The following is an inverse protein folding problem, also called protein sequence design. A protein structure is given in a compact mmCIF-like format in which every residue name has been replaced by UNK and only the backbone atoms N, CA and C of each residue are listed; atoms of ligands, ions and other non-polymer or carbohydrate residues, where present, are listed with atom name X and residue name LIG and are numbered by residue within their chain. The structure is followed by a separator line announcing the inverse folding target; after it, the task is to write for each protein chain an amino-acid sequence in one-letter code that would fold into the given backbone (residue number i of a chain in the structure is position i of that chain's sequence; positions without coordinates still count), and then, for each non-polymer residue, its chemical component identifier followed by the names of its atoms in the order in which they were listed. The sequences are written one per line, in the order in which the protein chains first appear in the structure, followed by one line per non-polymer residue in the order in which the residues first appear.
data_IF_243539643806
#
_entry.id   IF_243539643806
#
_cell.length_a   1.000
_cell.length_b   1.000
_cell.length_c   1.000
_cell.angle_alpha   90.00
_cell.angle_beta   90.00
_cell.angle_gamma   90.00
#
_symmetry.space_group_name_H-M   'P 1'
#
loop_
_entity.id
_entity.type
_entity.pdbx_description
1 polymer ?
#
# COMPACT_ATOMS: atom_id res chain seq x y z
N UNK A 1 -44.89 -15.55 -31.43
CA UNK A 1 -44.87 -14.83 -32.48
C UNK A 1 -46.06 -15.21 -32.96
N UNK A 2 -46.81 -14.30 -33.85
CA UNK A 2 -46.42 -13.14 -34.28
C UNK A 2 -47.24 -11.75 -33.76
N UNK A 3 -46.47 -10.49 -33.94
CA UNK A 3 -46.46 -9.55 -35.11
C UNK A 3 -48.27 -8.90 -35.55
N UNK A 4 -47.58 -7.43 -35.28
CA UNK A 4 -49.09 -6.48 -35.95
C UNK A 4 -49.56 -5.88 -34.88
N UNK A 5 -49.58 -4.36 -34.57
CA UNK A 5 -49.32 -3.62 -35.63
C UNK A 5 -49.72 -1.81 -35.20
N UNK A 6 -49.45 -0.88 -35.71
CA UNK A 6 -49.58 0.42 -35.60
C UNK A 6 -51.14 0.82 -35.76
N UNK A 7 -51.85 1.68 -34.56
CA UNK A 7 -52.28 2.68 -35.51
C UNK A 7 -52.56 3.94 -34.38
N UNK A 8 -51.62 5.35 -34.26
CA UNK A 8 -52.31 6.33 -34.86
C UNK A 8 -53.30 7.24 -34.36
N UNK A 9 -53.03 8.26 -33.48
CA UNK A 9 -53.56 9.30 -32.58
C UNK A 9 -53.27 10.62 -32.61
N UNK A 10 -53.05 11.09 -33.72
CA UNK A 10 -53.05 12.66 -33.65
C UNK A 10 -54.19 13.69 -32.64
N UNK A 11 -53.42 14.65 -32.28
CA UNK A 11 -53.78 15.68 -32.36
C UNK A 11 -52.58 17.19 -31.64
N UNK A 12 -52.26 17.65 -32.83
CA UNK A 12 -53.10 19.33 -32.69
C UNK A 12 -52.77 19.84 -31.32
N UNK A 13 -52.18 21.24 -31.46
CA UNK A 13 -51.67 22.35 -32.73
C UNK A 13 -51.10 23.23 -31.88
N UNK A 14 -50.69 24.77 -32.58
CA UNK A 14 -50.48 25.95 -32.20
C UNK A 14 -48.52 26.10 -32.12
N UNK A 15 -47.87 26.55 -33.08
CA UNK A 15 -47.88 27.51 -34.34
C UNK A 15 -47.44 28.47 -33.45
N UNK A 16 -46.44 29.02 -33.71
CA UNK A 16 -46.05 30.57 -33.66
C UNK A 16 -45.04 30.57 -35.26
N UNK A 17 -45.53 31.24 -36.14
CA UNK A 17 -44.58 31.84 -37.57
C UNK A 17 -43.86 32.71 -37.11
N UNK A 18 -43.22 32.88 -38.25
CA UNK A 18 -42.38 34.11 -38.54
C UNK A 18 -40.67 34.31 -38.07
N UNK A 19 -40.36 34.26 -38.46
CA UNK A 19 -39.68 34.32 -40.78
C UNK A 19 -38.77 34.03 -40.92
N UNK A 20 -38.53 33.27 -42.14
CA UNK A 20 -37.34 33.44 -42.89
C UNK A 20 -36.16 34.02 -43.04
N UNK A 21 -35.00 33.93 -43.93
CA UNK A 21 -34.60 34.71 -44.45
C UNK A 21 -33.17 33.65 -44.85
N UNK A 22 -32.65 33.11 -45.57
CA UNK A 22 -31.47 32.47 -46.00
C UNK A 22 -30.14 33.34 -46.33
N UNK A 23 -29.38 33.04 -46.45
CA UNK A 23 -28.23 33.26 -47.73
C UNK A 23 -27.13 33.13 -47.12
N UNK A 24 -26.28 31.80 -47.82
CA UNK A 24 -25.15 32.00 -48.77
C UNK A 24 -23.56 31.69 -47.52
N UNK A 25 -22.90 31.12 -47.62
CA UNK A 25 -21.29 31.23 -47.51
C UNK A 25 -20.37 30.83 -46.78
N UNK A 26 -19.22 30.01 -46.81
CA UNK A 26 -18.62 29.29 -45.62
C UNK A 26 -17.50 30.24 -45.75
N UNK A 27 -16.88 31.15 -44.88
CA UNK A 27 -15.34 31.63 -44.44
C UNK A 27 -15.07 31.21 -43.10
N UNK A 28 -14.21 30.35 -43.40
CA UNK A 28 -12.73 29.90 -42.85
C UNK A 28 -11.90 31.04 -42.36
N UNK A 29 -11.71 31.28 -41.07
CA UNK A 29 -10.62 32.12 -40.62
C UNK A 29 -10.66 32.13 -39.15
N UNK A 30 -9.30 30.96 -38.97
CA UNK A 30 -9.02 30.31 -37.78
C UNK A 30 -8.40 31.36 -37.18
N UNK A 31 -8.23 31.36 -35.75
CA UNK A 31 -7.52 31.95 -34.71
C UNK A 31 -8.02 33.49 -33.58
N UNK A 32 -8.37 33.10 -32.55
CA UNK A 32 -8.72 33.70 -31.02
C UNK A 32 -8.00 33.01 -29.99
N UNK A 33 -7.45 33.56 -29.57
CA UNK A 33 -7.10 33.17 -28.15
C UNK A 33 -7.57 33.46 -26.68
N UNK A 34 -7.74 32.29 -26.13
CA UNK A 34 -8.00 32.91 -24.55
C UNK A 34 -9.41 32.47 -24.35
N UNK A 35 -9.50 31.87 -22.95
CA UNK A 35 -10.46 32.18 -21.67
C UNK A 35 -12.09 31.20 -22.10
N UNK A 36 -12.53 30.25 -21.70
CA UNK A 36 -13.89 29.77 -21.47
C UNK A 36 -14.25 29.16 -20.73
N UNK A 37 -14.84 28.91 -19.84
CA UNK A 37 -15.70 28.21 -18.34
C UNK A 37 -16.59 27.58 -18.85
N UNK A 38 -17.00 26.25 -18.13
CA UNK A 38 -18.36 25.82 -17.92
C UNK A 38 -19.19 25.27 -19.00
N UNK A 39 -19.82 24.29 -19.34
CA UNK A 39 -20.50 23.12 -18.19
C UNK A 39 -20.51 21.91 -19.00
N UNK A 40 -21.08 20.87 -18.90
CA UNK A 40 -20.87 19.48 -17.63
C UNK A 40 -20.99 18.58 -18.49
N UNK A 41 -19.68 17.24 -18.40
CA UNK A 41 -19.53 16.15 -18.71
C UNK A 41 -18.93 15.62 -17.92
N UNK A 42 -19.32 14.69 -16.93
CA UNK A 42 -19.11 14.02 -15.68
C UNK A 42 -17.78 12.89 -16.13
N UNK A 43 -16.78 13.83 -15.97
CA UNK A 43 -15.76 12.51 -16.05
C UNK A 43 -14.94 12.89 -14.58
N UNK A 44 -15.04 12.47 -14.18
CA UNK A 44 -14.59 12.08 -12.66
C UNK A 44 -13.21 12.91 -12.84
N UNK A 45 -12.75 13.85 -12.51
CA UNK A 45 -11.09 14.92 -12.09
C UNK A 45 -10.65 13.76 -11.54
N UNK A 46 -9.69 12.81 -11.85
CA UNK A 46 -8.46 12.13 -10.99
C UNK A 46 -7.88 13.37 -11.07
N UNK A 47 -8.39 13.88 -9.96
CA UNK A 47 -7.29 15.25 -8.86
C UNK A 47 -6.21 14.45 -8.84
N UNK A 48 -4.79 15.11 -9.79
CA UNK A 48 -3.20 14.79 -9.49
C UNK A 48 -2.99 15.00 -8.08
N UNK A 49 -2.57 13.50 -6.88
CA UNK A 49 -2.00 13.27 -6.15
C UNK A 49 -0.51 13.02 -6.74
N UNK A 50 0.30 13.24 -7.74
CA UNK A 50 1.15 13.67 -8.11
C UNK A 50 1.69 14.08 -7.06
N UNK A 51 2.08 13.34 -6.20
CA UNK A 51 2.99 13.79 -5.03
C UNK A 51 2.58 13.42 -3.51
N UNK A 52 1.55 12.08 -3.12
CA UNK A 52 1.72 11.58 -1.69
C UNK A 52 3.10 10.37 -1.90
N UNK A 53 3.97 10.14 -1.81
CA UNK A 53 5.01 9.53 -1.33
C UNK A 53 3.80 8.23 -0.28
N UNK A 54 4.89 7.59 -0.06
CA UNK A 54 5.14 6.36 0.87
C UNK A 54 3.93 7.04 2.43
N UNK A 55 4.35 8.46 2.90
CA UNK A 55 3.73 9.08 3.30
C UNK A 55 2.08 9.41 3.82
N UNK A 56 1.97 9.57 2.64
CA UNK A 56 0.26 9.98 2.49
C UNK A 56 -0.64 8.35 2.33
N UNK A 57 -0.05 7.62 2.48
CA UNK A 57 -0.40 6.10 2.54
C UNK A 57 -0.47 5.40 3.58
N UNK A 58 0.50 6.00 4.72
CA UNK A 58 0.67 5.90 6.18
C UNK A 58 -0.35 6.70 7.13
N UNK A 59 -0.68 7.96 6.13
CA UNK A 59 -1.59 8.94 7.01
C UNK A 59 -3.07 8.06 6.95
N UNK A 60 -3.33 7.72 5.66
CA UNK A 60 -4.52 6.63 5.18
C UNK A 60 -4.73 5.37 6.28
N UNK A 61 -3.44 4.73 6.39
CA UNK A 61 -3.42 3.36 7.33
C UNK A 61 -3.74 3.83 8.74
N UNK A 62 -2.66 5.02 9.11
CA UNK A 62 -2.90 5.56 10.77
C UNK A 62 -4.50 5.85 11.43
N UNK A 63 -5.01 6.60 10.22
CA UNK A 63 -6.67 7.11 10.26
C UNK A 63 -6.99 5.83 10.47
N UNK A 64 -7.34 5.13 9.73
CA UNK A 64 -8.25 3.99 9.88
C UNK A 64 -8.05 3.01 11.05
N UNK A 65 -6.74 2.66 11.84
CA UNK A 65 -6.05 2.51 13.08
C UNK A 65 -6.92 3.22 14.37
N UNK A 66 -6.65 4.64 13.82
CA UNK A 66 -7.49 5.34 14.93
C UNK A 66 -9.07 5.29 15.10
N UNK A 67 -9.25 5.45 14.07
CA UNK A 67 -10.99 4.51 13.93
C UNK A 67 -11.40 3.59 14.42
N UNK A 68 -10.58 2.29 14.43
CA UNK A 68 -10.96 1.08 14.42
C UNK A 68 -10.72 1.40 16.29
N UNK A 69 -9.64 1.72 16.99
CA UNK A 69 -9.44 1.99 18.37
C UNK A 69 -10.76 2.96 19.16
N UNK A 70 -10.53 3.60 18.18
CA UNK A 70 -12.22 4.88 18.45
C UNK A 70 -13.74 3.81 18.61
N UNK A 71 -13.82 2.75 17.94
CA UNK A 71 -14.47 2.32 17.88
C UNK A 71 -14.23 0.93 18.87
N UNK A 72 -13.69 0.27 19.08
CA UNK A 72 -13.43 -0.43 20.18
C UNK A 72 -13.62 0.42 21.75
N UNK A 73 -13.06 1.56 21.81
CA UNK A 73 -13.17 2.21 22.76
C UNK A 73 -14.50 2.70 23.32
N UNK A 74 -15.53 3.34 22.34
CA UNK A 74 -17.00 3.23 22.54
C UNK A 74 -17.98 1.90 22.67
N UNK A 75 -17.13 0.66 22.60
CA UNK A 75 -17.59 -0.46 23.47
C UNK A 75 -17.15 -0.74 23.98
N UNK A 76 -16.57 -0.04 24.83
CA UNK A 76 -16.16 0.01 26.34
C UNK A 76 -15.07 -0.78 26.60
N UNK A 77 -13.92 -0.83 25.58
CA UNK A 77 -12.59 -1.73 25.03
C UNK A 77 -11.28 -0.85 25.71
N UNK A 78 -10.76 -0.25 26.30
CA UNK A 78 -9.37 0.31 26.64
C UNK A 78 -8.23 0.34 25.62
N UNK A 79 -8.77 0.51 24.72
CA UNK A 79 -7.73 0.22 23.55
C UNK A 79 -7.11 1.57 23.00
N UNK A 80 -5.45 1.63 22.94
CA UNK A 80 -4.96 2.99 22.80
C UNK A 80 -3.95 2.55 21.23
N UNK A 81 -4.29 2.92 20.09
CA UNK A 81 -3.18 2.78 18.92
C UNK A 81 -1.96 3.32 19.23
N UNK A 82 -0.96 2.66 19.01
CA UNK A 82 0.48 3.09 19.35
C UNK A 82 1.09 3.13 18.21
N UNK A 83 0.57 3.53 16.49
CA UNK A 83 1.76 4.17 15.48
C UNK A 83 1.96 2.94 14.91
N UNK A 84 2.07 3.16 13.63
CA UNK A 84 2.78 2.27 12.77
C UNK A 84 4.31 1.89 12.79
N UNK A 85 4.80 2.59 13.76
CA UNK A 85 6.16 2.05 13.56
C UNK A 85 6.54 1.06 14.60
N UNK A 86 5.59 0.85 15.71
CA UNK A 86 5.53 0.05 16.67
C UNK A 86 5.02 -1.46 15.81
N UNK A 87 5.97 -2.28 17.31
CA UNK A 87 5.54 -4.04 16.36
C UNK A 87 4.09 -4.17 16.86
N UNK A 88 3.45 -3.40 18.15
CA UNK A 88 1.99 -4.08 18.39
C UNK A 88 1.15 -3.01 17.71
N UNK A 89 0.07 -2.65 16.94
CA UNK A 89 -0.52 -2.07 16.38
C UNK A 89 -1.22 -1.17 18.23
N UNK A 90 -1.69 -2.04 18.64
CA UNK A 90 -2.78 -1.50 19.48
C UNK A 90 -2.23 -2.52 20.61
N UNK A 91 -2.72 -1.36 22.10
CA UNK A 91 -2.53 -1.87 23.52
C UNK A 91 -3.73 -1.92 23.79
N UNK A 92 -4.14 -2.68 25.01
CA UNK A 92 -5.24 -3.12 25.66
C UNK A 92 -6.02 -3.85 25.14
N UNK A 93 -6.29 -4.79 23.96
CA UNK A 93 -7.04 -5.64 23.73
C UNK A 93 -6.64 -6.99 24.78
N UNK A 94 -8.15 -7.49 25.08
CA UNK A 94 -7.65 -8.63 25.69
C UNK A 94 -7.60 -9.84 24.95
N UNK A 95 -7.22 -10.62 26.20
CA UNK A 95 -6.43 -11.95 25.03
C UNK A 95 -7.60 -12.70 25.15
N UNK A 96 -8.09 -13.44 23.93
CA UNK A 96 -8.69 -14.51 23.64
C UNK A 96 -9.22 -14.34 22.40
N UNK A 97 -10.92 -14.82 22.20
CA UNK A 97 -11.20 -15.03 21.25
C UNK A 97 -11.98 -13.76 21.11
N UNK A 98 -12.32 -13.30 20.30
CA UNK A 98 -13.10 -11.72 19.57
C UNK A 98 -14.49 -11.46 20.24
N UNK A 99 -14.90 -11.15 20.94
CA UNK A 99 -15.94 -10.78 21.51
C UNK A 99 -16.79 -10.17 20.07
N UNK A 100 -18.56 -9.97 20.11
CA UNK A 100 -19.06 -9.69 18.83
C UNK A 100 -18.96 -8.23 18.52
N UNK A 101 -19.21 -7.41 19.65
CA UNK A 101 -18.30 -5.89 19.54
C UNK A 101 -17.35 -5.32 18.76
N UNK A 102 -16.35 -6.25 18.91
CA UNK A 102 -14.84 -6.09 18.52
C UNK A 102 -15.22 -6.77 17.23
N UNK A 103 -15.75 -8.13 16.98
CA UNK A 103 -16.24 -8.66 15.51
C UNK A 103 -17.02 -7.11 14.57
N UNK A 104 -18.35 -6.15 14.89
CA UNK A 104 -18.77 -5.63 14.53
C UNK A 104 -17.56 -3.74 13.89
N UNK A 105 -16.57 -3.90 15.08
CA UNK A 105 -15.34 -2.87 14.69
C UNK A 105 -14.53 -3.05 13.72
N UNK A 106 -14.15 -4.66 13.86
CA UNK A 106 -13.63 -5.28 12.82
C UNK A 106 -14.25 -5.26 11.17
N UNK A 107 -15.33 -5.33 11.07
CA UNK A 107 -15.93 -5.63 10.03
C UNK A 107 -16.38 -3.75 9.49
N UNK A 108 -16.37 -2.75 10.64
CA UNK A 108 -16.48 -1.50 10.07
C UNK A 108 -15.23 -1.00 9.51
N UNK A 109 -14.14 -1.12 10.09
CA UNK A 109 -12.85 -1.01 9.94
C UNK A 109 -12.16 -2.14 9.46
N UNK A 110 -12.22 -2.51 8.69
CA UNK A 110 -11.62 -4.12 7.99
C UNK A 110 -10.30 -3.47 8.30
N UNK A 111 -9.15 -4.29 8.94
CA UNK A 111 -7.75 -4.09 8.82
C UNK A 111 -7.19 -3.40 7.17
N UNK A 112 -6.73 -2.42 6.83
CA UNK A 112 -5.43 -2.57 5.49
C UNK A 112 -4.20 -3.01 6.09
N UNK A 113 -3.87 -3.64 4.77
CA UNK A 113 -2.18 -4.03 4.91
C UNK A 113 -1.57 -2.86 5.18
N UNK A 114 -0.71 -3.03 5.79
CA UNK A 114 0.39 -1.67 6.30
C UNK A 114 0.62 -1.72 4.79
N UNK A 115 1.47 -0.15 4.18
CA UNK A 115 1.76 0.20 2.80
C UNK A 115 3.33 -0.59 3.13
N UNK A 116 3.38 -1.42 2.31
CA UNK A 116 4.94 -1.78 2.28
C UNK A 116 5.77 -0.84 2.42
N UNK A 117 6.78 -0.83 2.80
CA UNK A 117 7.90 -0.02 2.86
C UNK A 117 8.36 -0.05 1.88
N UNK A 118 8.54 1.11 0.64
CA UNK A 118 9.45 1.12 0.12
C UNK A 118 10.43 0.18 -0.42
N UNK A 119 10.42 -1.00 -1.57
CA UNK A 119 11.34 -1.95 -0.97
C UNK A 119 13.06 -2.11 -0.74
N UNK A 120 13.00 -2.86 0.33
CA UNK A 120 14.11 -3.10 1.22
C UNK A 120 15.24 -1.97 0.36
N UNK A 121 15.64 -1.18 0.38
CA UNK A 121 16.79 -0.09 -0.08
C UNK A 121 18.07 -1.80 -0.50
N UNK A 122 17.67 -1.78 -1.84
CA UNK A 122 18.51 -2.72 -2.69
C UNK A 122 20.23 -2.53 -1.87
N UNK A 123 20.42 -3.54 -1.42
CA UNK A 123 22.45 -4.02 -0.67
C UNK A 123 23.13 -3.23 -1.70
N UNK A 124 24.00 -2.41 -1.07
CA UNK A 124 25.12 -1.62 -2.26
C UNK A 124 26.03 -3.08 -2.24
N UNK A 125 26.80 -2.23 -3.69
CA UNK A 125 27.57 -3.46 -3.60
C UNK A 125 28.69 -3.83 -3.20
N UNK A 126 28.87 -2.93 -2.56
CA UNK A 126 30.25 -3.18 -1.36
C UNK A 126 29.32 -3.83 -0.22
N UNK A 127 28.07 -3.02 0.37
CA UNK A 127 27.50 -4.30 1.56
C UNK A 127 27.66 -5.29 0.67
N UNK A 128 27.13 -6.04 -0.24
CA UNK A 128 27.20 -7.08 -0.98
C UNK A 128 28.41 -8.07 -1.12
N UNK A 129 29.29 -6.99 -0.96
CA UNK A 129 30.85 -7.77 -1.25
C UNK A 129 31.49 -7.93 0.22
N UNK A 130 31.43 -7.49 1.02
CA UNK A 130 31.73 -7.23 2.46
C UNK A 130 30.36 -8.83 3.10
N UNK A 131 29.41 -8.95 2.81
CA UNK A 131 28.23 -9.98 3.09
C UNK A 131 29.02 -11.58 2.93
N UNK A 132 29.44 -10.96 1.40
CA UNK A 132 30.20 -12.65 0.61
C UNK A 132 31.51 -12.72 1.29
N UNK A 133 31.94 -11.92 1.41
CA UNK A 133 33.80 -12.38 2.10
C UNK A 133 33.43 -12.98 3.70
N UNK A 134 32.32 -12.47 4.30
CA UNK A 134 31.57 -13.05 5.37
C UNK A 134 30.98 -14.49 5.15
N UNK A 135 30.03 -14.99 4.29
CA UNK A 135 29.68 -16.14 4.18
C UNK A 135 30.73 -16.73 3.64
N UNK A 136 31.63 -16.62 2.58
CA UNK A 136 32.97 -17.47 2.26
C UNK A 136 33.80 -17.67 3.85
N UNK A 137 33.98 -16.76 4.40
CA UNK A 137 34.80 -17.00 5.94
C UNK A 137 34.09 -18.18 6.97
N UNK A 138 32.65 -18.26 6.89
CA UNK A 138 32.11 -19.17 7.71
C UNK A 138 31.75 -20.36 6.94
N UNK A 139 31.66 -20.11 5.73
CA UNK A 139 32.13 -21.66 5.12
C UNK A 139 33.14 -22.53 4.92
N UNK A 140 34.45 -21.59 5.56
CA UNK A 140 35.99 -21.74 5.33
C UNK A 140 35.99 -22.39 6.89
N UNK A 141 35.18 -21.72 7.95
CA UNK A 141 35.22 -22.37 9.43
C UNK A 141 34.00 -23.20 9.96
N UNK A 142 33.86 -24.17 9.11
CA UNK A 142 32.87 -25.38 9.39
C UNK A 142 31.54 -25.07 9.56
N UNK A 143 30.90 -24.18 8.76
CA UNK A 143 29.82 -23.51 8.31
C UNK A 143 28.95 -23.54 6.39
N UNK A 144 29.30 -25.01 5.91
CA UNK A 144 29.90 -24.87 4.73
C UNK A 144 28.36 -24.91 4.17
N UNK A 145 27.20 -24.60 4.71
CA UNK A 145 25.83 -24.40 4.03
C UNK A 145 25.55 -22.75 4.39
N UNK A 146 26.61 -21.96 4.88
CA UNK A 146 25.99 -20.38 5.38
C UNK A 146 26.08 -20.05 4.08
N UNK A 147 24.86 -19.11 3.92
CA UNK A 147 24.23 -18.92 2.34
C UNK A 147 24.97 -16.99 1.84
N UNK A 148 25.11 -17.29 0.74
CA UNK A 148 25.32 -15.51 -0.14
C UNK A 148 24.33 -14.91 0.42
N UNK A 149 24.71 -13.58 0.63
CA UNK A 149 23.68 -12.38 0.44
C UNK A 149 22.54 -12.63 -0.78
N UNK A 150 21.54 -11.93 -0.82
CA UNK A 150 20.40 -11.80 -1.97
C UNK A 150 20.71 -10.71 -2.51
N UNK A 151 21.38 -10.07 -3.85
CA UNK A 151 21.47 -8.96 -4.16
C UNK A 151 20.13 -8.09 -5.15
N UNK A 152 19.13 -8.90 -4.65
CA UNK A 152 17.92 -8.08 -5.38
C UNK A 152 16.61 -8.68 -4.10
N UNK A 153 16.66 -8.93 -3.26
CA UNK A 153 15.74 -9.23 -2.12
C UNK A 153 14.50 -8.71 -2.29
N UNK A 154 13.54 -9.94 -2.89
CA UNK A 154 12.13 -9.37 -3.13
C UNK A 154 10.76 -8.98 -1.72
N UNK A 155 9.80 -8.54 -2.17
CA UNK A 155 9.35 -7.63 -1.07
C UNK A 155 8.71 -9.30 -0.47
N UNK A 156 8.66 -9.15 0.58
CA UNK A 156 8.29 -10.68 2.04
C UNK A 156 7.14 -9.76 2.46
N UNK A 157 5.79 -10.54 2.73
CA UNK A 157 4.74 -9.96 3.66
C UNK A 157 5.66 -10.29 5.38
N UNK A 158 5.11 -9.42 5.81
CA UNK A 158 5.51 -9.13 7.40
C UNK A 158 5.65 -10.88 7.93
N UNK A 159 4.66 -11.61 7.86
CA UNK A 159 4.20 -13.17 8.09
C UNK A 159 5.90 -14.04 7.89
N UNK A 160 6.01 -13.99 6.44
CA UNK A 160 7.14 -14.35 6.08
C UNK A 160 8.68 -13.84 6.73
N UNK A 161 8.53 -12.61 6.68
CA UNK A 161 9.81 -11.66 7.44
C UNK A 161 9.74 -12.07 9.05
N UNK A 162 8.88 -12.21 9.40
CA UNK A 162 8.65 -12.97 11.47
C UNK A 162 9.26 -14.28 11.13
N UNK A 163 9.18 -15.39 9.85
CA UNK A 163 9.35 -16.53 10.10
C UNK A 163 10.98 -16.67 9.58
N UNK A 164 11.99 -15.65 8.46
CA UNK A 164 13.16 -15.84 8.38
C UNK A 164 13.81 -15.33 9.82
N UNK A 165 13.42 -13.98 10.47
CA UNK A 165 14.02 -13.64 11.34
C UNK A 165 14.61 -15.00 12.23
N UNK A 166 13.11 -15.53 13.10
CA UNK A 166 13.55 -16.54 13.62
C UNK A 166 14.27 -17.58 13.06
N UNK A 167 14.04 -18.19 11.87
CA UNK A 167 14.73 -19.01 11.18
C UNK A 167 16.48 -18.51 11.27
N UNK A 168 16.92 -17.62 11.12
CA UNK A 168 18.04 -16.98 10.76
C UNK A 168 18.99 -16.91 12.61
N UNK A 169 18.06 -16.30 13.76
CA UNK A 169 18.14 -16.55 15.32
C UNK A 169 18.49 -17.84 15.22
N UNK A 170 17.52 -18.67 14.83
CA UNK A 170 17.67 -20.11 15.46
C UNK A 170 19.22 -20.51 14.70
N UNK A 171 19.80 -20.45 13.52
CA UNK A 171 21.02 -20.93 12.91
C UNK A 171 22.14 -19.75 13.66
N UNK A 172 21.84 -18.62 13.88
CA UNK A 172 22.61 -18.12 14.65
C UNK A 172 23.23 -18.72 16.26
N UNK A 173 22.24 -19.37 16.73
CA UNK A 173 22.34 -20.42 18.13
C UNK A 173 23.14 -21.66 17.69
N UNK A 174 23.08 -22.07 16.87
CA UNK A 174 24.23 -23.28 16.35
C UNK A 174 25.20 -22.75 16.72
N UNK A 175 26.13 -23.87 17.71
CA UNK A 175 27.58 -24.00 17.69
C UNK A 175 28.73 -23.89 17.17
N UNK A 176 28.33 -24.49 16.02
CA UNK A 176 29.34 -24.45 14.57
C UNK A 176 29.11 -23.08 14.56
N UNK A 177 28.37 -22.19 13.81
CA UNK A 177 27.84 -20.74 13.62
C UNK A 177 28.37 -19.90 14.49
N UNK A 178 27.70 -20.13 15.72
CA UNK A 178 28.91 -19.22 16.76
C UNK A 178 30.03 -19.01 17.16
N UNK A 179 30.69 -20.41 16.58
CA UNK A 179 32.29 -20.22 16.79
C UNK A 179 32.69 -20.07 15.53
N UNK A 180 32.23 -20.10 14.04
CA UNK A 180 32.96 -19.26 13.04
C UNK A 180 32.62 -17.78 13.12
N UNK A 181 31.29 -17.39 13.52
CA UNK A 181 31.00 -16.30 13.52
C UNK A 181 32.30 -15.00 14.38
N UNK A 182 32.58 -15.72 15.81
CA UNK A 182 33.21 -15.30 16.85
C UNK A 182 34.97 -14.89 15.52
N UNK A 183 35.01 -15.99 14.51
CA UNK A 183 36.46 -15.46 13.93
C UNK A 183 36.25 -14.61 12.67
N UNK A 184 34.49 -14.80 11.86
CA UNK A 184 34.69 -14.12 11.08
C UNK A 184 33.58 -12.88 10.92
N UNK A 185 33.32 -12.33 12.02
CA UNK A 185 32.28 -11.31 12.31
C UNK A 185 33.10 -10.76 13.44
N UNK A 186 34.19 -10.38 13.58
CA UNK A 186 34.55 -9.56 15.22
C UNK A 186 34.07 -7.84 15.59
N UNK A 187 33.34 -7.48 14.85
CA UNK A 187 32.77 -6.24 14.30
C UNK A 187 31.30 -5.96 14.28
N UNK A 188 30.77 -6.94 14.83
CA UNK A 188 29.00 -6.94 14.52
C UNK A 188 28.23 -5.81 14.57
N UNK A 189 28.39 -4.78 15.71
CA UNK A 189 27.84 -3.63 16.19
C UNK A 189 27.75 -2.52 14.16
N UNK A 190 28.57 -2.70 13.62
CA UNK A 190 28.04 -2.43 12.37
C UNK A 190 27.22 -3.51 11.31
N UNK A 191 26.90 -4.66 11.40
CA UNK A 191 26.11 -4.96 10.57
C UNK A 191 24.56 -5.44 10.40
N UNK A 192 24.51 -5.48 12.08
CA UNK A 192 23.42 -5.39 12.81
C UNK A 192 21.81 -4.64 11.75
N UNK A 193 22.38 -3.21 11.19
CA UNK A 193 21.72 -2.27 10.96
C UNK A 193 20.38 -2.04 11.77
N UNK A 194 21.12 -1.62 13.32
CA UNK A 194 19.59 -0.91 14.21
C UNK A 194 20.39 0.05 14.49
N UNK A 195 20.28 1.16 13.62
CA UNK A 195 20.50 2.36 13.86
C UNK A 195 19.33 3.38 14.11
#
# INVERSE_FOLDING_TARGET
MPIDGRRVGRRSGRGFRYAALAACGPLLVAMLAACGSSDPGTTAEADSAAGAGSEGLWDAYDRQKQNLAKCLNEKGLQVTYLGHDTLADFSGIPDGDPSPEMIECYEKWPALDAPVMEVPEKPSEERLREDREIAKCMRENGVPDWPDPDPNPAPIDGATLRQAKEDHKARMQQPAVKAAAKICMPDTSGLTGVG
#
